data_IF_456421234440
#
_entry.id   IF_456421234440
#
_cell.length_a   1.000
_cell.length_b   1.000
_cell.length_c   1.000
_cell.angle_alpha   90.00
_cell.angle_beta   90.00
_cell.angle_gamma   90.00
#
_symmetry.space_group_name_H-M   'P 1'
#
loop_
_entity.id
_entity.type
_entity.pdbx_description
1 polymer ?
#
# COMPACT_ATOMS: atom_id res chain seq x y z
N UNK A 1 8.72 6.87 7.70
CA UNK A 1 8.13 5.81 6.91
C UNK A 1 9.29 4.76 7.07
N UNK A 2 9.01 3.52 7.76
CA UNK A 2 10.34 2.07 7.64
C UNK A 2 10.31 1.92 6.23
N UNK A 3 11.45 0.71 6.14
CA UNK A 3 11.50 -0.03 5.23
C UNK A 3 10.51 -0.61 4.70
N UNK A 4 9.51 -1.54 5.35
CA UNK A 4 8.21 -2.25 4.99
C UNK A 4 7.66 -1.18 4.22
N UNK A 5 7.14 -0.09 5.19
CA UNK A 5 6.10 1.11 4.73
C UNK A 5 6.46 1.96 3.50
N UNK A 6 7.98 2.11 3.03
CA UNK A 6 8.37 2.72 1.92
C UNK A 6 8.17 0.96 0.76
N UNK A 7 8.53 0.23 1.04
CA UNK A 7 8.10 -0.59 0.21
C UNK A 7 7.13 -1.03 -0.38
N UNK A 8 5.93 -0.84 0.52
CA UNK A 8 4.09 -1.32 0.66
C UNK A 8 4.01 0.35 -0.38
N UNK A 9 4.42 1.28 -0.06
CA UNK A 9 3.86 2.20 -0.95
C UNK A 9 4.81 2.39 -2.02
N UNK A 10 5.49 1.90 -2.20
CA UNK A 10 6.59 1.88 -3.77
C UNK A 10 5.57 0.91 -4.55
N UNK A 11 5.19 -0.40 -4.24
CA UNK A 11 4.57 -1.39 -4.92
C UNK A 11 2.97 -0.96 -4.93
N UNK A 12 2.42 -0.19 -4.00
CA UNK A 12 0.95 0.20 -4.31
C UNK A 12 0.95 1.58 -5.45
N UNK A 13 2.47 2.41 -5.15
CA UNK A 13 2.44 2.99 -6.46
C UNK A 13 2.68 2.64 -7.65
N UNK A 14 3.91 2.12 -7.81
CA UNK A 14 3.60 0.97 -8.99
C UNK A 14 2.36 0.50 -9.88
N UNK A 15 2.07 -0.47 -9.10
CA UNK A 15 0.18 -0.82 -9.21
C UNK A 15 -0.50 0.34 -10.35
N UNK A 16 -0.67 1.25 -8.96
CA UNK A 16 -2.18 2.51 -9.62
C UNK A 16 -1.35 2.85 -10.43
N UNK A 17 -0.16 2.97 -11.36
CA UNK A 17 0.24 3.63 -12.74
C UNK A 17 -0.44 2.80 -13.48
N UNK A 18 -1.15 1.85 -13.46
CA UNK A 18 -2.06 0.44 -14.21
C UNK A 18 -3.07 0.90 -14.18
N UNK A 19 -3.75 1.37 -13.38
CA UNK A 19 -5.19 1.54 -12.55
C UNK A 19 -5.68 -0.20 -11.49
N UNK A 20 -4.30 -0.81 -11.28
CA UNK A 20 -4.29 -1.90 -10.47
C UNK A 20 -3.58 -1.61 -9.37
N UNK A 21 -4.61 -2.49 -8.44
CA UNK A 21 -4.29 -2.77 -7.07
C UNK A 21 -3.66 -3.84 -6.55
N UNK A 22 -2.78 -3.87 -5.44
CA UNK A 22 -2.21 -5.40 -5.42
C UNK A 22 -3.27 -5.80 -4.85
N UNK A 23 -3.23 -7.26 -4.92
CA UNK A 23 -3.99 -7.83 -3.58
C UNK A 23 -2.90 -8.40 -2.71
N UNK A 24 -3.44 -9.01 -1.43
CA UNK A 24 -2.49 -9.33 -0.39
C UNK A 24 -2.01 -10.45 -0.36
N UNK A 25 -2.38 -10.97 -1.47
CA UNK A 25 -1.31 -12.35 -1.49
C UNK A 25 0.26 -11.77 -2.75
N UNK A 26 -0.03 -10.88 -3.33
CA UNK A 26 0.92 -9.93 -4.27
C UNK A 26 1.62 -9.54 -3.11
N UNK A 27 1.50 -8.71 -1.79
CA UNK A 27 1.95 -7.94 -1.13
C UNK A 27 2.66 -8.96 -0.01
N UNK A 28 1.98 -9.93 0.05
CA UNK A 28 2.91 -11.14 1.00
C UNK A 28 4.11 -11.88 0.18
N UNK A 29 3.57 -12.08 -1.22
CA UNK A 29 4.58 -12.58 -2.05
C UNK A 29 6.22 -11.51 -2.30
N UNK A 30 5.81 -10.37 -2.53
CA UNK A 30 6.74 -8.95 -2.50
C UNK A 30 6.76 -8.94 -1.71
N UNK A 31 6.56 -8.52 -0.52
CA UNK A 31 7.12 -8.24 1.00
C UNK A 31 7.86 -9.35 1.56
N UNK A 32 7.64 -10.84 1.50
CA UNK A 32 8.01 -11.62 2.69
C UNK A 32 7.56 -11.97 4.02
N UNK A 33 6.36 -10.74 3.84
CA UNK A 33 5.63 -10.67 5.15
C UNK A 33 4.49 -11.01 5.49
N UNK A 34 3.71 -11.70 6.59
CA UNK A 34 2.20 -12.08 6.93
C UNK A 34 1.55 -10.88 6.68
N UNK A 35 -0.19 -10.85 6.84
CA UNK A 35 -0.67 -10.12 6.30
C UNK A 35 -1.27 -9.36 7.91
N UNK A 36 -1.05 -9.46 9.07
CA UNK A 36 -1.12 -8.73 9.99
C UNK A 36 -0.03 -7.43 9.86
N UNK A 37 1.12 -7.94 9.64
CA UNK A 37 2.35 -7.30 9.53
C UNK A 37 2.31 -6.28 8.39
N UNK A 38 1.79 -6.26 7.32
CA UNK A 38 1.43 -5.70 5.71
C UNK A 38 0.38 -4.39 6.35
N UNK A 39 -1.25 -5.48 7.13
CA UNK A 39 -2.06 -4.57 7.37
C UNK A 39 -1.82 -3.55 8.31
N UNK A 40 -0.75 -3.79 9.39
CA UNK A 40 -0.38 -2.63 10.41
C UNK A 40 0.05 -1.57 9.66
N UNK A 41 1.45 -1.85 8.59
CA UNK A 41 1.90 -1.11 7.81
C UNK A 41 1.28 0.02 7.11
N UNK A 42 0.08 -0.75 6.61
CA UNK A 42 -0.38 0.20 5.27
C UNK A 42 -1.54 1.08 6.28
N UNK A 43 -2.01 0.45 7.17
CA UNK A 43 -2.38 1.53 8.17
C UNK A 43 -1.80 2.59 8.62
N UNK A 44 -0.39 2.70 9.20
CA UNK A 44 0.38 3.18 9.18
C UNK A 44 0.28 4.96 8.27
N UNK A 45 0.54 3.96 7.06
CA UNK A 45 0.80 5.09 5.89
C UNK A 45 -0.83 5.97 5.84
N UNK A 46 -1.48 5.19 5.63
CA UNK A 46 -3.15 5.82 6.03
C UNK A 46 -3.43 7.06 7.08
N UNK A 47 -2.33 6.66 8.31
CA UNK A 47 -3.15 7.08 9.32
C UNK A 47 -1.88 8.47 9.29
N UNK A 48 -0.93 8.52 8.55
CA UNK A 48 -0.20 9.64 8.57
C UNK A 48 -0.75 10.23 7.08
N UNK A 49 -1.75 10.01 6.43
CA UNK A 49 -2.25 10.54 4.95
C UNK A 49 -0.77 10.84 4.32
N UNK A 50 -0.04 9.88 4.34
CA UNK A 50 0.84 9.39 3.09
C UNK A 50 0.33 8.63 2.13
N UNK A 51 -0.80 7.63 2.25
CA UNK A 51 -1.38 7.60 1.24
C UNK A 51 -2.93 7.43 1.42
N UNK A 52 -3.57 7.84 0.55
CA UNK A 52 -5.17 8.12 1.20
C UNK A 52 -6.32 7.03 -0.08
N UNK A 53 -7.16 6.59 0.08
CA UNK A 53 -7.79 6.17 -0.56
C UNK A 53 -9.23 7.16 -0.68
N UNK A 54 -9.15 7.49 -2.11
CA UNK A 54 -10.12 8.12 -2.97
C UNK A 54 -11.47 7.49 -3.09
N UNK A 55 -12.52 7.32 -2.21
CA UNK A 55 -13.56 6.88 -2.60
C UNK A 55 -14.22 6.66 -4.23
N UNK A 56 -14.21 8.38 -4.44
CA UNK A 56 -15.22 8.34 -5.32
C UNK A 56 -14.33 8.03 -6.95
N UNK A 57 -13.31 7.52 -6.99
CA UNK A 57 -12.73 7.92 -8.14
C UNK A 57 -11.71 6.06 -7.83
N UNK A 58 -12.02 5.81 -6.31
CA UNK A 58 -11.47 4.33 -6.58
C UNK A 58 -10.29 4.22 -6.83
N UNK A 59 -9.10 4.87 -6.45
CA UNK A 59 -7.70 5.22 -6.48
C UNK A 59 -7.12 5.39 -4.98
N UNK A 60 -5.82 5.39 -5.28
CA UNK A 60 -4.62 5.59 -4.37
C UNK A 60 -4.21 7.27 -4.54
N UNK A 61 -4.61 8.07 -3.45
CA UNK A 61 -3.85 8.80 -3.50
C UNK A 61 -2.92 9.08 -2.80
N UNK A 62 -1.51 9.70 -3.16
CA UNK A 62 0.09 9.28 -2.71
C UNK A 62 0.38 11.26 -2.38
N UNK A 63 0.38 11.12 -1.09
CA UNK A 63 1.44 12.53 -0.57
C UNK A 63 2.43 12.78 -1.74
#
# INVERSE_FOLDING_TARGET
MTDLERKLYRIIYNMSRFKKNPSMDDLKRKTGKDEPTIRKAVKNLVSRKELTWDKQKKEWRFK
#
